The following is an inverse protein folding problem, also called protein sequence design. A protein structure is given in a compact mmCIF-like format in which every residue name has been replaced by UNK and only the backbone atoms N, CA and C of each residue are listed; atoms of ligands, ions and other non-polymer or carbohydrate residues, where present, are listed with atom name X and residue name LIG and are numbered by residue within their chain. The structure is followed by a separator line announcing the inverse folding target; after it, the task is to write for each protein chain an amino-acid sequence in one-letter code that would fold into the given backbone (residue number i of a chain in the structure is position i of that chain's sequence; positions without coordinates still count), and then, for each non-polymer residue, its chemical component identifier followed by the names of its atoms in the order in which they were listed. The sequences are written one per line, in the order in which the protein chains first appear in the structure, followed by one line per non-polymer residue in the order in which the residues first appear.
data_IF_829728019944
#
_entry.id   IF_829728019944
#
_cell.length_a   1.000
_cell.length_b   1.000
_cell.length_c   1.000
_cell.angle_alpha   90.00
_cell.angle_beta   90.00
_cell.angle_gamma   90.00
#
_symmetry.space_group_name_H-M   'P 1'
#
loop_
_entity.id
_entity.type
_entity.pdbx_description
1 polymer ?
#
# COMPACT_ATOMS: atom_id res chain seq x y z
N UNK A 1 16.21 9.06 6.39
CA UNK A 1 15.94 8.63 5.47
C UNK A 1 15.52 6.92 5.68
N UNK A 2 15.75 6.40 6.48
CA UNK A 2 15.14 4.66 6.69
C UNK A 2 13.70 5.19 7.06
N UNK A 3 13.17 5.87 8.25
CA UNK A 3 11.61 6.03 8.56
C UNK A 3 10.52 6.02 6.72
N UNK A 4 10.90 6.74 6.20
CA UNK A 4 9.98 7.22 4.70
C UNK A 4 10.40 5.80 4.01
N UNK A 5 11.46 5.08 3.45
CA UNK A 5 11.77 4.07 3.33
C UNK A 5 11.14 3.25 3.94
N UNK A 6 11.01 2.69 4.61
CA UNK A 6 10.27 2.06 5.51
C UNK A 6 8.83 1.41 5.35
N UNK A 7 8.24 2.99 5.82
CA UNK A 7 6.60 2.93 5.49
C UNK A 7 6.57 2.76 3.86
N UNK A 8 7.67 3.16 3.08
CA UNK A 8 6.68 2.67 1.84
C UNK A 8 7.57 1.21 1.41
N UNK A 9 7.78 0.21 1.79
CA UNK A 9 7.98 -0.84 1.63
C UNK A 9 7.24 -1.28 2.82
N UNK A 10 6.59 -1.16 3.71
CA UNK A 10 5.10 -1.81 4.19
C UNK A 10 4.00 -1.43 3.07
N UNK A 11 3.37 -0.19 2.87
CA UNK A 11 2.70 -0.21 1.51
C UNK A 11 3.31 -1.42 0.14
N UNK A 12 3.95 -1.77 0.12
CA UNK A 12 4.42 -2.40 -1.19
C UNK A 12 4.13 -3.76 -1.06
N UNK A 13 3.15 -4.31 -0.29
CA UNK A 13 2.19 -5.35 0.27
C UNK A 13 1.25 -5.82 -1.02
N UNK A 14 0.41 -4.29 -1.43
CA UNK A 14 -0.23 -4.73 -2.82
C UNK A 14 0.67 -4.98 -4.14
N UNK A 15 1.50 -5.12 -4.34
CA UNK A 15 2.15 -5.17 -5.45
C UNK A 15 3.22 -7.02 -5.19
N UNK A 16 3.28 -7.24 -3.80
CA UNK A 16 3.85 -8.44 -3.53
C UNK A 16 2.73 -9.11 -2.30
N UNK A 17 1.32 -9.88 -3.33
CA UNK A 17 0.65 -10.41 -2.06
C UNK A 17 1.08 -11.43 -1.60
N UNK A 18 1.98 -12.57 -1.77
CA UNK A 18 2.27 -13.68 -1.09
C UNK A 18 3.04 -13.14 0.33
N UNK A 19 3.34 -11.80 0.17
CA UNK A 19 4.39 -10.85 1.64
C UNK A 19 2.91 -10.70 2.64
N UNK A 20 1.59 -10.99 1.71
CA UNK A 20 0.81 -10.06 2.81
C UNK A 20 0.33 -11.42 3.78
N UNK A 21 0.76 -12.72 3.44
CA UNK A 21 0.84 -14.15 4.27
C UNK A 21 2.00 -14.36 5.48
N UNK A 22 2.55 -13.65 5.24
CA UNK A 22 3.90 -13.95 6.14
C UNK A 22 3.28 -13.52 7.55
N UNK A 23 4.54 -14.23 8.27
CA UNK A 23 3.77 -14.45 9.96
C UNK A 23 4.55 -12.56 10.38
N UNK A 24 5.21 -11.98 9.63
CA UNK A 24 5.65 -10.57 10.16
C UNK A 24 4.29 -9.96 10.17
N UNK A 25 3.18 -10.17 9.59
CA UNK A 25 1.66 -9.09 9.42
C UNK A 25 0.91 -9.35 10.24
N UNK A 26 0.28 -8.70 10.58
CA UNK A 26 -0.57 -9.70 11.59
C UNK A 26 -2.33 -8.77 10.85
N UNK A 27 -3.21 -9.70 11.15
CA UNK A 27 -4.64 -8.61 10.31
C UNK A 27 -5.56 -8.59 11.20
N UNK A 28 -6.17 -7.91 11.13
CA UNK A 28 -7.46 -7.06 11.99
C UNK A 28 -8.75 -6.46 11.36
N UNK A 29 -9.57 -7.38 10.85
CA UNK A 29 -11.26 -6.73 10.29
C UNK A 29 -11.30 -5.19 10.64
N UNK A 30 -12.07 -4.56 9.88
CA UNK A 30 -12.22 -3.38 10.35
C UNK A 30 -13.79 -3.02 10.02
N UNK A 31 -14.00 -3.63 8.50
CA UNK A 31 -15.35 -4.03 8.31
C UNK A 31 -15.60 -5.24 7.29
N UNK A 32 -16.61 -4.82 6.27
CA UNK A 32 -17.28 -5.88 5.63
C UNK A 32 -15.99 -5.92 4.26
N UNK A 33 -15.53 -4.55 3.84
CA UNK A 33 -14.80 -4.39 2.46
C UNK A 33 -13.67 -3.61 3.41
N UNK A 34 -13.01 -3.70 4.56
CA UNK A 34 -11.76 -3.64 4.56
C UNK A 34 -10.69 -4.00 6.13
N UNK A 35 -9.71 -4.19 5.76
CA UNK A 35 -8.63 -4.86 6.43
C UNK A 35 -7.75 -4.22 7.65
N UNK A 36 -6.94 -4.04 8.39
CA UNK A 36 -5.93 -3.45 8.76
C UNK A 36 -4.66 -4.49 8.40
N UNK A 37 -3.72 -4.15 7.99
CA UNK A 37 -2.29 -5.10 8.36
C UNK A 37 -1.46 -4.16 8.86
N UNK A 38 -0.91 -4.83 10.36
CA UNK A 38 -0.26 -4.39 11.01
C UNK A 38 1.08 -5.09 10.36
N UNK A 39 2.35 -4.51 9.50
CA UNK A 39 3.49 -4.74 9.25
C UNK A 39 4.78 -4.41 9.83
N UNK A 40 5.65 -5.44 10.37
CA UNK A 40 6.64 -5.00 10.70
C UNK A 40 7.87 -5.05 9.83
N UNK A 41 8.52 -3.64 10.06
CA UNK A 41 9.24 -3.34 8.78
C UNK A 41 10.88 -2.82 10.22
N UNK A 42 11.78 -3.56 9.98
CA UNK A 42 13.18 -3.08 10.82
C UNK A 42 12.74 -2.60 12.40
N UNK A 43 11.80 -3.37 13.11
CA UNK A 43 11.37 -3.58 14.44
C UNK A 43 9.81 -2.07 14.39
N UNK A 44 9.60 -1.27 13.38
CA UNK A 44 8.71 -0.54 13.34
C UNK A 44 7.05 -1.41 12.96
N UNK A 45 6.38 -1.11 13.32
CA UNK A 45 4.69 -1.27 12.98
C UNK A 45 4.04 -0.40 12.16
N UNK A 46 3.97 -0.78 10.95
CA UNK A 46 3.26 0.09 10.39
C UNK A 46 1.84 -0.40 10.02
N UNK A 47 0.77 0.52 10.32
CA UNK A 47 -0.71 -0.03 9.90
C UNK A 47 -0.88 0.55 8.57
N UNK A 48 -1.35 -0.64 8.23
CA UNK A 48 -1.69 -0.15 6.78
C UNK A 48 -3.40 -1.08 6.08
N UNK A 49 -4.02 0.05 6.48
CA UNK A 49 -5.61 0.12 5.82
C UNK A 49 -5.62 -0.36 4.34
N UNK A 50 -6.76 -1.82 4.15
CA UNK A 50 -6.99 -1.79 2.90
C UNK A 50 -8.30 -2.00 2.66
N UNK A 51 -8.43 -1.16 1.76
CA UNK A 51 -9.75 -1.25 1.21
C UNK A 51 -10.13 -2.21 -0.26
N UNK A 52 -11.05 -2.99 -0.42
CA UNK A 52 -11.36 -4.01 -1.26
C UNK A 52 -12.65 -3.82 -1.60
N UNK A 53 -12.96 -3.79 -3.02
CA UNK A 53 -14.32 -4.46 -3.49
C UNK A 53 -14.97 -5.29 -3.10
N UNK A 54 -16.79 -5.01 -3.49
CA UNK A 54 -17.24 -6.51 -3.58
C UNK A 54 -16.65 -7.55 -3.77
N UNK A 55 -16.05 -7.90 -5.11
CA UNK A 55 -15.20 -8.57 -5.76
C UNK A 55 -13.98 -9.13 -5.04
N UNK A 56 -13.98 -8.62 -3.98
CA UNK A 56 -12.15 -8.80 -3.76
C UNK A 56 -11.31 -8.26 -4.41
N UNK A 57 -11.48 -8.01 -5.27
CA UNK A 57 -10.28 -6.53 -5.81
C UNK A 57 -9.95 -5.45 -5.10
N UNK A 58 -8.08 -5.42 -4.78
CA UNK A 58 -7.84 -4.29 -4.08
C UNK A 58 -8.53 -2.76 -4.98
N UNK A 59 -8.98 -2.28 -4.18
CA UNK A 59 -9.33 -0.68 -4.74
C UNK A 59 -8.50 0.62 -3.89
N UNK A 60 -7.87 0.36 -2.81
CA UNK A 60 -6.64 1.36 -2.01
C UNK A 60 -6.50 0.81 -0.84
N UNK A 61 -5.11 1.35 -0.57
CA UNK A 61 -5.01 1.60 1.01
C UNK A 61 -4.43 2.99 1.04
N UNK A 62 -4.10 2.83 2.50
CA UNK A 62 -3.59 3.94 3.65
C UNK A 62 -2.94 3.46 4.49
N UNK A 63 -2.11 4.55 4.88
CA UNK A 63 -0.85 4.62 6.26
C UNK A 63 -0.65 6.03 6.38
N UNK A 64 -0.05 6.00 8.04
CA UNK A 64 1.25 6.67 8.51
C UNK A 64 2.44 7.18 7.70
N UNK A 65 2.82 7.87 6.50
CA UNK A 65 4.32 7.74 6.45
C UNK A 65 4.83 8.99 6.52
N UNK A 66 6.36 8.61 6.86
CA UNK A 66 6.73 9.92 7.47
C UNK A 66 7.32 10.81 6.02
N UNK A 67 7.22 11.99 6.31
CA UNK A 67 7.48 12.47 4.87
C UNK A 67 7.51 14.35 5.48
N UNK A 68 7.96 15.12 4.27
CA UNK A 68 7.25 16.77 4.67
C UNK A 68 6.82 17.11 3.39
N UNK A 69 5.67 16.57 2.96
CA UNK A 69 4.66 16.83 2.06
C UNK A 69 4.33 18.35 1.75
N UNK A 70 3.87 18.97 2.95
CA UNK A 70 3.54 20.51 2.88
C UNK A 70 4.89 21.55 3.57
N UNK A 71 6.03 21.14 3.14
CA UNK A 71 7.23 22.03 3.50
C UNK A 71 6.87 22.56 4.67
N UNK A 72 6.26 22.14 6.03
CA UNK A 72 6.41 22.66 7.52
C UNK A 72 7.25 22.12 8.20
N UNK A 73 7.53 20.54 7.89
CA UNK A 73 8.34 19.94 8.96
C UNK A 73 8.22 18.17 8.59
N UNK A 74 9.18 17.52 8.73
CA UNK A 74 8.99 16.31 8.85
C UNK A 74 8.37 15.48 9.71
N UNK A 75 7.16 15.00 9.62
CA UNK A 75 6.52 14.55 10.41
C UNK A 75 5.50 13.16 9.45
N UNK A 76 4.55 12.52 10.65
CA UNK A 76 3.64 11.55 9.91
C UNK A 76 2.96 12.05 9.16
N UNK A 77 2.52 11.44 8.01
CA UNK A 77 1.96 12.33 7.32
C UNK A 77 0.63 11.27 6.26
N UNK A 78 -0.60 11.07 6.54
CA UNK A 78 -1.65 10.22 5.78
C UNK A 78 -1.29 9.82 4.05
N UNK A 79 -0.92 8.94 3.67
CA UNK A 79 -0.34 8.37 2.62
C UNK A 79 -1.17 7.24 2.02
N UNK A 80 -1.49 7.70 0.68
CA UNK A 80 -2.92 7.03 0.18
C UNK A 80 -2.23 5.94 -1.82
N UNK A 81 -3.20 4.77 -1.28
CA UNK A 81 -2.46 4.32 -3.20
C UNK A 81 -4.18 4.08 -3.28
N UNK A 82 -4.21 4.90 -4.86
CA UNK A 82 -5.15 3.90 -4.99
C UNK A 82 -5.08 2.83 -6.34
N UNK A 83 -5.73 1.96 -6.61
CA UNK A 83 -5.77 0.43 -7.38
C UNK A 83 -6.60 1.04 -8.49
N UNK A 84 -6.36 0.67 -9.87
CA UNK A 84 -6.90 0.71 -10.65
C UNK A 84 -7.01 -1.06 -11.96
N UNK A 85 -8.03 -1.56 -12.16
CA UNK A 85 -7.84 -2.89 -12.85
C UNK A 85 -6.65 -4.43 -12.18
N UNK A 86 -6.96 -4.94 -12.44
CA UNK A 86 -6.32 -6.09 -12.14
C UNK A 86 -5.64 -7.11 -12.84
N UNK A 87 -4.30 -7.65 -12.42
CA UNK A 87 -3.39 -8.50 -13.73
C UNK A 87 -3.84 -9.97 -12.43
N UNK A 88 -3.82 -11.28 -13.14
CA UNK A 88 -4.08 -12.13 -12.37
C UNK A 88 -3.06 -13.28 -13.18
N UNK A 89 -1.87 -13.84 -12.20
CA UNK A 89 -0.85 -14.31 -12.45
C UNK A 89 -1.05 -15.74 -11.44
N UNK A 90 -0.51 -16.84 -11.95
CA UNK A 90 -0.47 -18.16 -11.00
C UNK A 90 -1.10 -17.95 -9.33
N UNK A 91 -2.35 -17.51 -9.71
CA UNK A 91 -3.23 -17.50 -8.44
C UNK A 91 -3.16 -15.91 -7.72
N UNK A 92 -2.27 -15.31 -7.75
CA UNK A 92 -2.04 -13.88 -7.50
C UNK A 92 -2.91 -12.91 -8.10
N UNK A 93 -3.59 -11.51 -7.69
CA UNK A 93 -4.03 -10.64 -8.22
C UNK A 93 -3.03 -9.40 -7.55
N UNK A 94 -2.57 -8.39 -8.63
CA UNK A 94 -2.10 -7.71 -7.81
C UNK A 94 -2.99 -6.07 -9.09
N UNK A 95 -2.87 -5.33 -8.72
CA UNK A 95 -2.97 -3.65 -9.57
C UNK A 95 -2.62 -3.55 -10.70
N UNK A 96 -3.61 -3.51 -11.94
CA UNK A 96 -2.84 -2.96 -12.94
C UNK A 96 -1.80 -2.13 -13.14
N UNK A 97 -2.85 -0.77 -12.61
CA UNK A 97 -2.01 0.52 -12.34
C UNK A 97 -2.55 1.24 -10.61
N UNK A 98 -1.75 1.84 -10.24
CA UNK A 98 -1.54 2.49 -8.96
C UNK A 98 -0.58 3.81 -9.01
N UNK A 99 -1.52 4.65 -8.15
CA UNK A 99 -1.04 6.29 -7.86
C UNK A 99 -1.72 6.32 -6.85
N UNK A 100 0.04 7.18 -6.06
CA UNK A 100 0.13 7.02 -4.55
C UNK A 100 0.23 7.94 -4.85
N UNK A 101 0.21 8.77 -3.29
CA UNK A 101 0.20 10.39 -3.02
C UNK A 101 0.16 10.67 -1.11
N UNK A 102 0.70 12.25 -1.01
CA UNK A 102 0.25 12.51 0.39
C UNK A 102 -1.55 12.90 0.56
N UNK A 103 -2.65 12.64 0.95
CA UNK A 103 -3.05 13.47 0.85
C UNK A 103 -4.06 13.87 -0.49
N UNK A 104 -4.64 14.74 -0.28
CA UNK A 104 -5.28 16.36 -1.91
C UNK A 104 -3.98 16.30 -2.33
N UNK A 105 -2.90 15.78 -2.03
CA UNK A 105 -1.99 16.78 -2.93
C UNK A 105 -1.43 15.60 -4.61
N UNK A 106 -0.96 16.12 -5.31
CA UNK A 106 -1.26 15.46 -6.09
C UNK A 106 -0.16 14.42 -6.67
N UNK A 107 -1.01 12.75 -7.19
CA UNK A 107 -0.04 11.84 -7.07
C UNK A 107 1.32 12.16 -7.59
N UNK A 108 2.36 11.75 -6.57
CA UNK A 108 3.94 11.90 -7.25
C UNK A 108 4.55 10.37 -7.81
N UNK A 109 3.61 9.21 -7.06
CA UNK A 109 3.59 7.84 -7.84
C UNK A 109 2.93 7.65 -8.66
N UNK A 110 3.55 6.99 -10.11
CA UNK A 110 1.92 6.16 -10.62
C UNK A 110 3.02 4.95 -11.28
N UNK A 111 2.52 3.76 -11.52
CA UNK A 111 3.06 2.53 -11.65
C UNK A 111 2.63 2.46 -12.36
N UNK A 112 2.68 1.36 -13.54
CA UNK A 112 1.95 0.25 -14.70
C UNK A 112 2.75 -0.27 -14.08
N UNK A 113 2.05 -1.59 -14.10
CA UNK A 113 2.46 -3.06 -13.75
C UNK A 113 2.37 -3.63 -14.79
N UNK A 114 1.34 -3.85 -15.98
CA UNK A 114 1.44 -4.35 -17.33
C UNK A 114 3.11 -4.02 -18.05
N UNK A 115 3.11 -2.41 -17.90
CA UNK A 115 4.68 -2.44 -18.77
C UNK A 115 5.63 -2.25 -17.80
N UNK A 116 5.53 -2.95 -16.94
CA UNK A 116 6.77 -3.11 -16.18
C UNK A 116 6.82 -4.71 -15.91
N UNK A 117 6.14 -5.77 -16.66
CA UNK A 117 6.04 -7.06 -16.65
C UNK A 117 6.53 -7.63 -17.22
N UNK A 118 7.94 -8.14 -17.63
CA UNK A 118 8.51 -8.41 -18.70
C UNK A 118 8.81 -10.06 -18.11
N UNK A 119 7.30 -11.06 -18.21
CA UNK A 119 7.81 -12.04 -18.84
C UNK A 119 7.32 -12.94 -19.88
#
# INVERSE_FOLDING_TARGET
MSRSAAGRLASELILTPAAALSPGVNWTAVDEDSAMAAVEVDGTIHDVTIHVAASGTLDSIELLRWGDPDQTGFGLHRFSAVCTGELRSDGFGVPAHTRAGWGDLEAFIDFDTERTVFL
#
